data_IF_744387155195
#
_entry.id   IF_744387155195
#
_cell.length_a   1.000
_cell.length_b   1.000
_cell.length_c   1.000
_cell.angle_alpha   90.00
_cell.angle_beta   90.00
_cell.angle_gamma   90.00
#
_symmetry.space_group_name_H-M   'P 1'
#
loop_
_entity.id
_entity.type
_entity.pdbx_description
1 polymer ?
#
# COMPACT_ATOMS: atom_id res chain seq x y z
N UNK A 1 12.03 20.60 6.35
CA UNK A 1 12.52 21.03 7.41
C UNK A 1 11.63 21.67 8.70
N UNK A 2 10.65 22.04 8.08
CA UNK A 2 9.72 22.72 8.50
C UNK A 2 9.32 22.50 10.06
N UNK A 3 8.81 21.04 9.85
CA UNK A 3 8.59 20.16 11.12
C UNK A 3 9.40 20.03 11.91
N UNK A 4 10.96 19.77 11.58
CA UNK A 4 11.56 19.83 12.30
C UNK A 4 12.31 20.52 13.19
N UNK A 5 11.88 21.81 12.79
CA UNK A 5 12.04 23.21 13.60
C UNK A 5 10.35 23.77 14.82
N UNK A 6 9.28 22.86 14.54
CA UNK A 6 8.54 23.03 15.39
C UNK A 6 8.63 22.72 16.45
N UNK A 7 8.53 23.05 17.81
CA UNK A 7 8.83 23.00 19.21
C UNK A 7 8.07 21.22 19.91
N UNK A 8 6.70 21.28 18.76
CA UNK A 8 6.28 20.12 19.28
C UNK A 8 6.85 18.40 18.78
N UNK A 9 7.97 19.21 17.54
CA UNK A 9 8.74 17.93 17.12
C UNK A 9 10.52 17.65 17.51
N UNK A 10 10.76 19.22 17.39
CA UNK A 10 12.23 19.78 17.71
C UNK A 10 12.82 19.07 19.01
N UNK A 11 12.20 18.63 19.98
CA UNK A 11 12.79 17.80 20.90
C UNK A 11 12.80 16.49 20.81
N UNK A 12 11.87 15.74 19.81
CA UNK A 12 11.81 14.33 19.70
C UNK A 12 12.46 13.54 18.66
N UNK A 13 12.80 14.77 17.21
CA UNK A 13 13.38 14.35 16.11
C UNK A 13 14.09 15.50 15.31
N UNK A 14 13.89 16.54 15.73
CA UNK A 14 13.67 17.66 14.72
C UNK A 14 15.55 18.17 15.26
N UNK A 15 15.82 18.23 16.12
CA UNK A 15 17.76 18.53 16.83
C UNK A 15 18.03 17.14 15.58
N UNK A 16 18.27 16.48 15.87
CA UNK A 16 19.10 15.04 15.10
C UNK A 16 19.36 14.89 14.00
N UNK A 17 17.53 15.60 13.23
CA UNK A 17 17.33 15.56 12.04
C UNK A 17 18.18 16.89 11.09
N UNK A 18 18.21 17.81 11.76
CA UNK A 18 18.99 19.33 11.65
C UNK A 18 20.39 18.95 11.41
N UNK A 19 21.06 18.32 12.85
CA UNK A 19 22.08 17.90 12.85
C UNK A 19 22.96 16.78 11.61
N UNK A 20 22.16 15.96 11.14
CA UNK A 20 22.36 15.07 10.50
C UNK A 20 22.53 15.58 8.53
N UNK A 21 20.99 16.59 8.76
CA UNK A 21 21.09 17.20 7.37
C UNK A 21 22.29 18.41 6.98
N UNK A 22 22.70 18.91 8.30
CA UNK A 22 23.79 19.46 8.06
C UNK A 22 25.05 18.96 7.45
N UNK A 23 25.12 17.86 8.27
CA UNK A 23 26.66 16.96 8.47
C UNK A 23 26.45 16.50 6.69
N UNK A 24 25.23 16.24 6.17
CA UNK A 24 25.22 15.78 5.03
C UNK A 24 25.76 17.14 3.52
N UNK A 25 25.33 17.95 3.87
CA UNK A 25 25.54 18.58 3.66
C UNK A 25 26.97 19.48 3.26
N UNK A 26 27.71 19.12 4.68
CA UNK A 26 29.04 19.31 4.47
C UNK A 26 30.26 18.25 3.94
N UNK A 27 29.39 16.85 4.15
CA UNK A 27 30.23 16.45 3.65
C UNK A 27 29.83 15.63 1.58
N UNK A 28 28.68 16.93 1.35
CA UNK A 28 28.26 16.56 0.03
C UNK A 28 27.28 15.05 0.24
N UNK A 29 26.78 14.34 0.72
CA UNK A 29 26.43 12.90 1.04
C UNK A 29 24.87 13.07 0.89
N UNK A 30 24.38 12.52 -0.09
CA UNK A 30 23.23 11.76 -0.21
C UNK A 30 22.65 10.93 1.13
N UNK A 31 22.17 11.45 1.96
CA UNK A 31 22.17 10.63 3.15
C UNK A 31 20.92 10.71 3.62
N UNK A 32 19.68 11.05 3.06
CA UNK A 32 18.13 10.47 2.84
C UNK A 32 17.50 10.65 1.31
N UNK A 33 16.30 9.90 0.88
CA UNK A 33 16.06 9.76 -0.22
C UNK A 33 14.44 11.02 -0.19
N UNK A 34 14.47 11.95 1.02
CA UNK A 34 13.04 12.89 1.51
C UNK A 34 13.79 14.57 0.97
N UNK A 35 14.70 14.85 1.61
CA UNK A 35 15.00 16.21 0.96
C UNK A 35 15.87 16.38 -0.21
N UNK A 36 15.11 17.17 -0.94
CA UNK A 36 15.56 17.59 -2.28
C UNK A 36 17.02 18.10 -2.61
N UNK A 37 17.01 18.58 -1.71
CA UNK A 37 18.44 19.66 -1.28
C UNK A 37 19.70 17.90 -1.55
N UNK A 38 19.42 17.21 -1.09
CA UNK A 38 20.80 16.03 -1.01
C UNK A 38 21.06 15.43 -2.20
N UNK A 39 19.53 15.21 -3.04
CA UNK A 39 19.39 14.45 -4.23
C UNK A 39 20.33 15.08 -5.08
N UNK A 40 20.83 16.63 -4.63
CA UNK A 40 22.32 16.80 -6.14
C UNK A 40 23.67 15.91 -5.66
N UNK A 41 23.67 15.26 -4.30
CA UNK A 41 25.27 14.77 -4.30
C UNK A 41 24.64 13.23 -4.42
N UNK A 42 23.78 12.61 -5.06
CA UNK A 42 23.47 11.70 -5.54
C UNK A 42 24.51 11.29 -7.39
N UNK A 43 25.32 10.75 -7.12
CA UNK A 43 26.02 10.38 -8.22
C UNK A 43 25.57 9.23 -8.99
N UNK A 44 26.06 8.82 -10.29
CA UNK A 44 25.45 7.94 -10.99
C UNK A 44 25.76 6.34 -10.34
N UNK A 45 27.36 6.19 -9.86
CA UNK A 45 27.84 5.08 -9.00
C UNK A 45 26.98 5.13 -8.37
N UNK A 46 26.35 5.74 -7.13
CA UNK A 46 25.72 5.39 -6.20
C UNK A 46 24.20 5.08 -6.16
N UNK A 47 23.44 5.68 -7.63
CA UNK A 47 22.76 5.16 -8.34
C UNK A 47 22.33 3.87 -8.58
N UNK A 48 23.35 3.52 -8.93
CA UNK A 48 23.71 1.91 -9.29
C UNK A 48 23.91 1.30 -7.96
N UNK A 49 25.01 1.69 -6.90
CA UNK A 49 24.84 0.89 -5.59
C UNK A 49 22.79 0.59 -4.74
N UNK A 50 22.57 1.88 -5.08
CA UNK A 50 21.09 1.66 -4.39
C UNK A 50 20.51 1.17 -5.21
N UNK A 51 20.89 1.11 -6.38
CA UNK A 51 19.62 0.05 -7.27
C UNK A 51 20.02 -1.55 -6.96
N UNK A 52 21.59 -1.60 -6.51
CA UNK A 52 22.10 -3.16 -6.40
C UNK A 52 21.02 -3.44 -5.05
N UNK A 53 21.30 -2.75 -3.89
CA UNK A 53 21.21 -2.63 -2.62
C UNK A 53 19.41 -2.86 -2.24
N UNK A 54 18.97 -1.88 -3.11
CA UNK A 54 17.41 -2.09 -3.35
C UNK A 54 17.09 -3.92 -4.05
N UNK A 55 17.31 -3.59 -4.47
CA UNK A 55 17.05 -5.49 -5.76
C UNK A 55 17.54 -6.59 -4.41
N UNK A 56 18.38 -6.69 -3.78
CA UNK A 56 19.31 -7.40 -2.69
C UNK A 56 18.02 -7.11 -1.99
N UNK A 57 17.50 -5.96 -1.15
CA UNK A 57 16.96 -6.08 -0.16
C UNK A 57 15.06 -6.56 -0.38
N UNK A 58 15.01 -6.50 -1.96
CA UNK A 58 13.36 -6.93 -2.28
C UNK A 58 13.77 -8.62 -2.25
N UNK A 59 14.49 -8.93 -2.77
CA UNK A 59 14.79 -10.20 -2.37
C UNK A 59 14.99 -11.05 -1.34
N UNK A 60 15.62 -10.79 -0.35
CA UNK A 60 15.88 -11.02 1.37
C UNK A 60 14.94 -11.51 1.63
N UNK A 61 14.87 -12.79 2.41
CA UNK A 61 14.20 -13.82 2.90
C UNK A 61 13.66 -13.05 4.31
N UNK A 62 12.41 -13.33 4.84
CA UNK A 62 11.64 -12.79 6.07
C UNK A 62 12.80 -12.58 7.16
N UNK A 63 12.65 -11.22 7.33
CA UNK A 63 13.39 -11.20 9.23
C UNK A 63 12.63 -12.30 9.72
N UNK A 64 13.67 -13.41 10.43
CA UNK A 64 12.95 -14.63 11.16
C UNK A 64 12.05 -13.66 12.38
N UNK A 65 11.21 -13.89 12.78
CA UNK A 65 10.20 -13.42 13.62
C UNK A 65 11.18 -13.94 14.85
N UNK A 66 11.77 -13.08 16.17
CA UNK A 66 11.88 -13.28 17.17
C UNK A 66 10.95 -13.34 18.13
N UNK A 67 10.55 -14.49 18.18
CA UNK A 67 9.95 -14.77 19.72
C UNK A 67 10.74 -13.93 20.93
N UNK A 68 10.47 -13.13 21.31
CA UNK A 68 10.02 -12.30 22.78
C UNK A 68 9.28 -13.23 23.37
N UNK A 69 10.29 -13.97 24.05
CA UNK A 69 9.47 -14.83 25.20
C UNK A 69 9.44 -14.04 26.50
N UNK A 70 8.38 -13.59 26.21
CA UNK A 70 7.81 -12.42 27.81
C UNK A 70 8.54 -13.73 28.39
N UNK A 71 9.47 -13.90 29.34
CA UNK A 71 10.04 -14.81 30.68
C UNK A 71 8.37 -14.26 31.42
N UNK A 72 7.84 -15.74 31.60
CA UNK A 72 6.89 -15.19 32.85
C UNK A 72 7.57 -15.69 34.13
N UNK A 73 7.92 -14.41 34.62
CA UNK A 73 8.66 -14.55 35.80
C UNK A 73 7.73 -15.30 36.90
N UNK A 74 8.37 -16.66 37.07
CA UNK A 74 8.14 -17.41 38.24
C UNK A 74 8.89 -16.63 39.32
N UNK A 75 7.88 -16.43 40.12
CA UNK A 75 7.98 -16.01 41.75
C UNK A 75 7.93 -17.13 42.36
N UNK A 76 9.00 -17.19 43.37
CA UNK A 76 9.89 -18.31 43.98
C UNK A 76 8.96 -19.21 45.14
N UNK A 77 9.53 -20.18 45.31
CA UNK A 77 9.04 -20.74 46.49
C UNK A 77 9.98 -22.52 47.09
N UNK A 78 11.21 -21.86 48.05
CA UNK A 78 11.96 -22.66 48.43
C UNK A 78 13.22 -22.87 48.74
N UNK A 79 13.92 -22.56 49.85
CA UNK A 79 15.52 -23.58 50.49
C UNK A 79 16.49 -22.23 50.39
N UNK A 80 16.83 -21.53 51.43
CA UNK A 80 18.07 -21.04 52.13
C UNK A 80 18.94 -20.01 51.69
N UNK A 81 19.12 -18.93 51.82
CA UNK A 81 20.57 -18.33 52.96
C UNK A 81 20.49 -17.06 52.22
N UNK A 82 20.49 -16.57 53.27
CA UNK A 82 20.79 -15.11 53.83
C UNK A 82 21.56 -14.03 52.80
N UNK A 83 21.30 -12.80 53.19
CA UNK A 83 20.64 -11.43 52.52
C UNK A 83 21.15 -10.39 51.81
N UNK A 84 21.00 -9.53 50.89
CA UNK A 84 21.30 -8.09 51.02
C UNK A 84 20.19 -7.48 50.20
N UNK A 85 20.11 -6.56 51.45
CA UNK A 85 19.24 -4.97 51.13
C UNK A 85 18.23 -4.68 49.93
N UNK A 86 17.31 -3.93 50.11
CA UNK A 86 15.63 -3.38 50.13
C UNK A 86 16.03 -2.52 48.66
N UNK A 87 15.38 -2.33 47.73
CA UNK A 87 14.78 -0.90 47.67
C UNK A 87 13.45 -0.59 47.04
N UNK A 88 12.65 -0.85 47.08
CA UNK A 88 11.35 0.30 47.27
C UNK A 88 10.86 0.31 46.07
N UNK A 89 9.38 -0.25 45.88
CA UNK A 89 8.17 0.44 45.28
C UNK A 89 7.31 -0.52 45.16
N UNK A 90 5.86 -0.76 45.59
CA UNK A 90 4.66 -0.72 45.27
C UNK A 90 3.89 -2.02 45.72
N UNK A 91 3.64 -2.33 47.29
CA UNK A 91 2.32 -2.76 47.84
C UNK A 91 1.37 -1.23 47.29
N UNK A 92 0.28 -2.31 46.53
CA UNK A 92 -1.16 -1.79 46.73
C UNK A 92 -1.88 -2.30 45.84
N UNK A 93 -2.70 -3.37 46.68
CA UNK A 93 -4.20 -3.57 46.12
C UNK A 93 -3.95 -5.27 45.10
N UNK A 94 -4.01 -6.30 46.63
CA UNK A 94 -5.29 -7.00 46.82
C UNK A 94 -5.71 -8.49 46.12
N UNK A 95 -5.51 -8.96 46.28
CA UNK A 95 -6.03 -10.44 45.76
C UNK A 95 -7.46 -10.90 45.77
N UNK A 96 -8.36 -11.50 44.79
CA UNK A 96 -9.30 -12.65 45.35
C UNK A 96 -8.91 -13.43 43.82
N UNK A 97 -8.82 -14.76 44.33
CA UNK A 97 -9.27 -16.02 43.88
C UNK A 97 -10.43 -16.79 43.33
N UNK A 98 -10.80 -17.35 42.44
CA UNK A 98 -12.11 -18.43 42.64
C UNK A 98 -11.80 -19.10 40.95
N UNK A 99 -12.23 -19.75 40.51
CA UNK A 99 -12.28 -21.17 40.63
C UNK A 99 -12.18 -22.18 39.44
N UNK A 100 -11.28 -23.63 39.39
CA UNK A 100 -11.26 -24.31 38.56
C UNK A 100 -12.11 -24.95 37.92
N UNK A 101 -12.71 -25.18 36.71
CA UNK A 101 -13.04 -26.47 36.08
C UNK A 101 -12.08 -26.92 34.56
N UNK A 102 -12.43 -27.92 35.29
CA UNK A 102 -11.18 -28.85 34.75
C UNK A 102 -12.13 -29.60 33.10
N UNK A 103 -12.33 -29.75 31.63
CA UNK A 103 -12.88 -30.46 31.24
C UNK A 103 -12.36 -30.08 29.58
N UNK A 104 -11.15 -30.86 28.55
CA UNK A 104 -11.72 -31.19 27.72
C UNK A 104 -10.59 -31.12 26.90
N UNK A 105 -9.75 -32.25 26.53
CA UNK A 105 -8.74 -32.53 25.29
C UNK A 105 -9.45 -31.92 23.78
N UNK A 106 -8.56 -30.74 23.36
CA UNK A 106 -8.77 -30.34 22.30
C UNK A 106 -7.59 -30.58 21.21
N UNK A 107 -7.57 -31.41 20.40
CA UNK A 107 -6.04 -31.45 19.40
C UNK A 107 -5.44 -29.98 19.37
N UNK A 108 -4.34 -29.74 19.62
CA UNK A 108 -3.40 -28.44 19.30
C UNK A 108 -3.06 -28.90 17.70
N UNK A 109 -4.03 -28.48 17.15
CA UNK A 109 -3.57 -28.45 15.27
C UNK A 109 -2.22 -27.13 15.50
N UNK A 110 -1.10 -27.63 14.99
CA UNK A 110 -0.01 -26.79 14.89
C UNK A 110 -0.26 -26.32 13.79
N UNK A 111 -0.99 -25.30 13.58
CA UNK A 111 -0.71 -24.65 12.42
C UNK A 111 0.52 -23.55 12.73
N UNK A 112 1.60 -23.93 11.96
CA UNK A 112 2.69 -22.82 11.97
C UNK A 112 1.99 -21.79 10.73
N UNK A 113 1.29 -21.22 11.19
CA UNK A 113 0.87 -19.89 10.57
C UNK A 113 2.09 -19.17 10.44
N UNK A 114 3.24 -19.38 9.03
CA UNK A 114 4.06 -18.70 9.00
C UNK A 114 4.04 -17.56 8.16
N UNK A 115 3.87 -16.50 9.10
CA UNK A 115 3.56 -15.38 8.63
C UNK A 115 4.86 -14.82 7.93
N UNK A 116 5.20 -15.42 6.52
CA UNK A 116 6.36 -15.22 5.74
C UNK A 116 6.50 -13.62 5.21
N UNK A 117 6.63 -12.46 6.14
CA UNK A 117 6.87 -10.90 5.72
C UNK A 117 8.28 -10.82 4.57
N UNK A 118 7.94 -11.21 3.04
CA UNK A 118 8.80 -11.15 2.14
C UNK A 118 9.38 -9.15 2.14
N UNK A 119 10.42 -9.01 2.08
CA UNK A 119 10.81 -8.02 1.70
C UNK A 119 10.64 -6.95 0.93
N UNK A 120 10.07 -7.56 -0.50
CA UNK A 120 9.12 -6.81 -0.91
C UNK A 120 7.64 -6.48 -0.87
N UNK A 121 7.33 -6.58 0.60
CA UNK A 121 6.00 -6.19 1.40
C UNK A 121 6.04 -4.47 1.46
N UNK A 122 7.37 -4.23 1.76
CA UNK A 122 7.64 -2.80 2.15
C UNK A 122 7.45 -1.99 1.25
N UNK A 123 7.66 -2.64 -0.69
CA UNK A 123 7.39 -1.54 -2.11
C UNK A 123 5.38 -1.51 -1.82
N UNK A 124 5.58 -0.14 -2.23
CA UNK A 124 4.23 0.14 -2.67
C UNK A 124 3.49 -0.19 -3.82
N UNK A 125 2.92 -1.54 -2.78
CA UNK A 125 1.97 -2.69 -4.18
C UNK A 125 0.61 -2.08 -4.25
N UNK A 126 0.28 -0.46 -4.03
CA UNK A 126 -0.84 0.14 -4.49
C UNK A 126 -0.77 1.24 -5.64
N UNK A 127 -1.64 0.78 -6.65
CA UNK A 127 -1.92 1.65 -7.29
C UNK A 127 -2.42 2.94 -7.47
N UNK A 128 -2.32 3.61 -6.21
CA UNK A 128 -3.34 4.62 -5.62
C UNK A 128 -4.56 4.02 -5.78
N UNK A 129 -5.46 3.80 -4.89
CA UNK A 129 -6.97 3.29 -4.51
C UNK A 129 -7.45 4.17 -3.64
N UNK A 130 -8.81 4.47 -3.70
CA UNK A 130 -9.95 5.30 -2.85
C UNK A 130 -10.51 4.53 -2.04
N UNK A 131 -11.34 4.85 -1.09
CA UNK A 131 -12.48 4.41 -0.59
C UNK A 131 -13.92 4.14 -1.33
N UNK A 132 -14.54 3.20 -1.37
CA UNK A 132 -15.88 3.33 -2.11
C UNK A 132 -17.62 3.78 -1.31
N UNK A 133 -17.01 3.95 -0.13
CA UNK A 133 -18.42 4.61 0.50
C UNK A 133 -18.10 6.21 0.29
N UNK A 134 -17.13 6.36 -0.05
CA UNK A 134 -16.96 7.87 -0.19
C UNK A 134 -17.77 9.06 -1.07
N UNK A 135 -18.67 9.83 -1.11
CA UNK A 135 -19.38 10.72 -1.90
C UNK A 135 -18.96 11.61 -2.98
N UNK A 136 -19.52 11.65 -4.41
CA UNK A 136 -19.28 12.62 -4.72
C UNK A 136 -20.91 13.55 -6.03
N UNK A 137 -20.32 14.40 -6.08
CA UNK A 137 -21.51 15.29 -6.91
C UNK A 137 -21.53 15.17 -8.55
N UNK A 138 -22.41 14.62 -9.09
CA UNK A 138 -22.32 14.14 -10.40
C UNK A 138 -23.30 15.94 -10.92
N UNK A 139 -23.12 15.97 -12.86
CA UNK A 139 -23.09 16.82 -13.59
C UNK A 139 -24.52 17.57 -13.27
N UNK A 140 -25.58 16.73 -12.99
CA UNK A 140 -26.93 16.90 -13.15
C UNK A 140 -27.81 17.04 -11.33
N UNK A 141 -26.44 17.74 -10.26
CA UNK A 141 -26.33 17.88 -8.84
C UNK A 141 -26.95 16.37 -8.02
N UNK A 142 -27.41 14.94 -8.66
CA UNK A 142 -26.94 13.70 -7.59
C UNK A 142 -26.17 13.39 -6.76
N UNK A 143 -25.71 12.99 -5.71
CA UNK A 143 -24.58 12.56 -4.81
C UNK A 143 -25.16 11.11 -5.13
N UNK A 144 -23.51 10.14 -5.36
CA UNK A 144 -23.58 8.92 -5.04
C UNK A 144 -22.37 8.61 -4.61
N UNK A 145 -22.45 7.75 -3.95
CA UNK A 145 -21.01 6.75 -3.78
C UNK A 145 -20.01 6.12 -4.61
N UNK A 146 -18.79 6.46 -4.89
CA UNK A 146 -17.81 5.67 -5.41
C UNK A 146 -18.50 4.30 -6.15
N UNK A 147 -18.59 3.70 -4.94
CA UNK A 147 -19.05 2.20 -5.41
C UNK A 147 -20.49 1.87 -6.44
N UNK A 148 -20.96 2.64 -6.76
CA UNK A 148 -21.83 3.17 -6.81
C UNK A 148 -22.18 3.83 -8.27
N UNK A 149 -21.27 4.31 -8.76
CA UNK A 149 -20.97 5.13 -10.09
C UNK A 149 -20.61 3.95 -11.10
N UNK A 150 -21.64 4.40 -12.24
CA UNK A 150 -21.50 3.39 -13.53
C UNK A 150 -21.17 3.97 -14.92
N UNK A 151 -20.53 3.62 -16.02
CA UNK A 151 -20.32 4.15 -17.19
C UNK A 151 -21.66 4.58 -17.59
N UNK A 152 -21.08 5.75 -17.88
CA UNK A 152 -22.23 7.14 -18.41
C UNK A 152 -22.82 7.98 -17.49
N UNK A 153 -22.10 7.43 -15.79
CA UNK A 153 -22.39 8.60 -14.89
C UNK A 153 -21.35 9.86 -15.53
N UNK A 154 -21.80 11.12 -15.37
CA UNK A 154 -21.45 12.03 -15.60
C UNK A 154 -21.18 12.96 -14.29
N UNK A 155 -19.50 12.94 -13.75
CA UNK A 155 -19.23 14.14 -12.98
C UNK A 155 -19.64 15.33 -13.04
N UNK A 156 -19.07 16.16 -11.62
CA UNK A 156 -19.32 17.59 -11.60
C UNK A 156 -18.79 18.67 -12.73
N UNK A 157 -17.34 17.65 -12.69
CA UNK A 157 -16.62 18.12 -13.85
C UNK A 157 -16.85 17.85 -15.00
N UNK A 158 -17.76 17.35 -15.61
CA UNK A 158 -18.19 17.04 -16.46
C UNK A 158 -17.44 15.91 -17.55
N UNK A 159 -16.33 15.58 -16.86
CA UNK A 159 -15.77 13.80 -16.98
C UNK A 159 -16.96 12.98 -16.97
N UNK A 160 -17.10 11.93 -18.02
CA UNK A 160 -17.76 11.07 -18.31
C UNK A 160 -17.35 9.40 -17.42
N UNK A 161 -17.76 8.77 -16.78
CA UNK A 161 -17.08 7.47 -16.14
C UNK A 161 -17.45 6.66 -17.31
N UNK A 162 -15.96 5.77 -17.46
CA UNK A 162 -16.13 4.99 -18.71
C UNK A 162 -15.75 3.27 -18.14
N UNK A 163 -15.07 2.94 -17.04
CA UNK A 163 -14.89 2.17 -16.01
C UNK A 163 -14.96 2.07 -14.75
N UNK A 164 -15.70 1.52 -14.01
CA UNK A 164 -15.49 1.34 -12.69
C UNK A 164 -14.66 0.28 -12.02
N UNK A 165 -13.59 -0.02 -11.14
CA UNK A 165 -12.15 -1.36 -11.05
C UNK A 165 -12.90 -0.76 -9.29
N UNK A 166 -13.65 -2.47 -9.34
CA UNK A 166 -13.54 -2.57 -7.62
C UNK A 166 -12.46 -3.73 -7.64
N UNK A 167 -11.36 -3.40 -6.52
CA UNK A 167 -10.31 -4.69 -6.23
C UNK A 167 -10.68 -5.18 -4.81
N UNK A 168 -11.05 -6.35 -4.56
CA UNK A 168 -11.11 -7.05 -2.98
C UNK A 168 -9.90 -6.71 -2.05
N UNK A 169 -10.16 -6.72 -0.81
CA UNK A 169 -8.82 -7.14 -0.19
C UNK A 169 -9.17 -8.16 0.55
N UNK A 170 -7.71 -9.13 0.50
CA UNK A 170 -7.97 -10.08 1.22
C UNK A 170 -7.76 -10.02 2.71
N UNK A 171 -8.70 -10.56 3.46
CA UNK A 171 -8.70 -10.71 5.08
C UNK A 171 -7.57 -10.42 6.06
N UNK A 172 -6.56 -10.74 5.28
CA UNK A 172 -5.49 -11.22 6.09
C UNK A 172 -4.66 -9.99 7.17
N UNK A 173 -4.67 -8.91 6.47
CA UNK A 173 -4.81 -7.64 7.63
C UNK A 173 -5.45 -6.28 6.53
N UNK A 174 -5.71 -5.41 7.78
CA UNK A 174 -6.48 -3.88 7.16
C UNK A 174 -5.41 -3.29 6.54
N UNK A 175 -5.85 -2.71 5.49
CA UNK A 175 -4.98 -1.93 4.52
C UNK A 175 -4.73 -0.57 5.42
N UNK A 176 -3.48 0.34 5.20
CA UNK A 176 -3.16 1.22 5.81
C UNK A 176 -4.01 2.71 5.17
N UNK A 177 -4.44 2.79 5.40
CA UNK A 177 -5.48 4.48 4.52
C UNK A 177 -5.10 5.51 5.66
N UNK A 178 -4.87 6.94 4.72
CA UNK A 178 -5.09 8.10 5.02
C UNK A 178 -6.37 8.72 5.08
N UNK A 179 -7.30 9.01 6.11
CA UNK A 179 -8.35 9.74 6.38
C UNK A 179 -7.93 11.00 6.15
N UNK A 180 -8.34 11.70 4.53
CA UNK A 180 -8.84 13.13 4.51
C UNK A 180 -10.02 13.62 4.24
N UNK A 181 -10.31 14.18 5.36
CA UNK A 181 -11.86 15.04 5.64
C UNK A 181 -12.73 13.80 5.64
N UNK A 182 -13.07 12.80 6.28
CA UNK A 182 -13.99 12.00 5.80
C UNK A 182 -13.96 10.94 4.07
N UNK A 183 -12.59 11.09 3.61
CA UNK A 183 -12.77 10.24 2.25
C UNK A 183 -10.99 9.33 2.60
N UNK A 184 -11.06 8.25 2.05
CA UNK A 184 -9.97 7.32 3.01
C UNK A 184 -9.40 7.09 1.53
N UNK A 185 -8.21 7.72 1.25
CA UNK A 185 -6.82 7.08 0.74
C UNK A 185 -5.75 6.17 0.68
N UNK A 186 -4.98 5.26 -0.60
CA UNK A 186 -4.18 4.50 -0.17
C UNK A 186 -3.04 5.91 -0.12
N UNK A 187 -1.98 5.72 0.47
CA UNK A 187 -1.32 6.43 1.30
C UNK A 187 -0.09 7.37 0.29
N UNK A 188 -0.17 6.47 -0.95
CA UNK A 188 0.37 7.38 -2.43
C UNK A 188 -0.92 7.58 -3.31
N UNK A 189 -2.02 7.50 -3.41
CA UNK A 189 -3.01 7.75 -4.65
C UNK A 189 -2.30 9.26 -4.56
N UNK A 190 -2.04 10.08 -5.73
CA UNK A 190 -1.94 11.65 -5.80
C UNK A 190 -3.64 12.22 -5.44
N UNK A 191 -3.31 13.60 -4.71
CA UNK A 191 -4.82 13.94 -4.47
C UNK A 191 -4.31 15.40 -4.29
N UNK A 192 -5.51 16.17 -5.21
CA UNK A 192 -5.24 17.69 -5.36
C UNK A 192 -5.97 18.35 -3.64
N UNK A 193 -5.51 18.92 -3.04
CA UNK A 193 -6.50 19.60 -2.07
C UNK A 193 -5.11 20.68 -1.43
N UNK A 194 -5.59 22.18 -1.32
CA UNK A 194 -5.17 22.96 -0.52
C UNK A 194 -4.23 23.79 -1.98
N UNK A 195 -5.05 23.35 -3.30
CA UNK A 195 -4.21 23.82 -4.32
C UNK A 195 -3.20 23.32 -4.91
N UNK A 196 -3.05 22.21 -4.32
CA UNK A 196 -1.77 21.48 -5.07
C UNK A 196 -1.77 19.80 -5.11
N UNK A 197 -1.03 19.05 -5.91
CA UNK A 197 -0.97 17.76 -6.10
C UNK A 197 -0.06 17.33 -4.92
N UNK A 198 -0.30 16.10 -3.60
CA UNK A 198 0.18 16.05 -2.92
C UNK A 198 -0.29 14.10 -2.68
N UNK A 199 1.04 13.62 -2.21
CA UNK A 199 0.20 12.45 -1.64
C UNK A 199 -0.05 12.55 0.08
N UNK A 200 -1.23 11.71 0.09
CA UNK A 200 -1.76 12.18 1.27
C UNK A 200 -1.30 11.57 2.67
N UNK A 201 -0.09 10.61 2.53
CA UNK A 201 0.72 10.36 3.43
C UNK A 201 1.64 11.81 4.13
N UNK A 202 1.56 13.00 3.26
CA UNK A 202 2.32 13.76 3.79
C UNK A 202 1.93 14.55 4.46
N UNK A 203 0.46 14.51 4.39
CA UNK A 203 -0.44 15.67 4.82
C UNK A 203 -1.16 14.48 6.31
N UNK A 204 -1.32 13.30 6.72
CA UNK A 204 -2.05 12.67 7.47
C UNK A 204 -1.21 11.67 7.89
N UNK A 205 -1.25 10.91 9.20
CA UNK A 205 -1.00 9.47 9.12
C UNK A 205 -1.80 8.63 8.54
N UNK A 206 -1.49 7.75 8.36
CA UNK A 206 -1.88 6.53 7.74
C UNK A 206 -1.96 5.50 8.96
N UNK A 207 -3.46 4.66 8.88
CA UNK A 207 -3.51 3.86 10.51
C UNK A 207 -4.35 2.80 9.14
N UNK A 208 -4.10 1.61 10.14
CA UNK A 208 -4.84 0.50 9.77
C UNK A 208 -6.37 0.49 9.76
N UNK A 209 -7.06 0.68 8.67
CA UNK A 209 -8.27 0.87 8.31
C UNK A 209 -9.50 -0.58 7.42
N UNK A 210 -10.34 -0.64 8.65
CA UNK A 210 -11.66 -1.78 7.96
C UNK A 210 -12.00 -1.68 6.77
N UNK A 211 -11.39 -2.02 5.48
CA UNK A 211 -12.49 -2.05 3.97
C UNK A 211 -11.84 -2.93 3.61
N UNK A 212 -13.06 -3.58 2.73
CA UNK A 212 -13.16 -4.36 2.24
C UNK A 212 -12.93 -4.72 0.66
N UNK A 213 -13.09 -3.17 0.31
CA UNK A 213 -12.97 -3.00 -1.57
C UNK A 213 -12.06 -1.92 -1.63
N UNK A 214 -11.20 -1.83 -2.48
CA UNK A 214 -10.42 -0.43 -2.95
C UNK A 214 -11.20 -0.01 -4.50
N UNK A 215 -11.17 1.16 -4.87
CA UNK A 215 -12.09 1.58 -6.03
C UNK A 215 -10.82 2.95 -6.96
N UNK A 216 -11.23 2.23 -8.28
CA UNK A 216 -10.48 3.35 -9.24
C UNK A 216 -11.70 3.39 -10.32
N UNK A 217 -11.09 4.61 -10.79
CA UNK A 217 -11.66 4.54 -12.43
C UNK A 217 -10.78 5.10 -13.60
N UNK A 218 -11.46 5.11 -14.53
CA UNK A 218 -11.28 5.50 -15.88
C UNK A 218 -12.00 6.38 -16.34
N UNK A 219 -11.45 7.33 -16.50
CA UNK A 219 -12.45 8.50 -16.87
C UNK A 219 -12.32 8.81 -18.32
N UNK A 220 -13.12 9.74 -18.95
CA UNK A 220 -13.12 10.11 -20.27
C UNK A 220 -13.27 11.72 -20.34
N UNK A 221 -12.83 12.77 -20.36
CA UNK A 221 -13.15 14.34 -20.75
C UNK A 221 -12.03 14.92 -21.71
N UNK A 222 -13.03 14.54 -23.06
CA UNK A 222 -12.19 14.99 -24.40
C UNK A 222 -11.98 16.45 -24.25
N UNK A 223 -12.96 17.21 -23.59
CA UNK A 223 -12.88 18.76 -23.96
C UNK A 223 -11.78 19.25 -22.68
N UNK A 224 -11.30 18.94 -21.66
CA UNK A 224 -11.14 19.85 -20.72
C UNK A 224 -9.55 18.51 -20.27
N UNK A 225 -9.57 17.40 -20.45
CA UNK A 225 -8.77 16.49 -20.12
C UNK A 225 -8.67 16.05 -18.47
N UNK A 226 -9.21 16.55 -17.98
CA UNK A 226 -9.53 16.27 -16.71
C UNK A 226 -9.55 14.74 -16.26
N UNK A 227 -8.82 14.35 -16.07
CA UNK A 227 -9.28 12.92 -15.19
C UNK A 227 -8.66 12.51 -13.87
N UNK A 228 -9.44 13.25 -12.92
CA UNK A 228 -9.64 13.85 -11.44
C UNK A 228 -11.30 13.23 -11.19
N UNK A 229 -11.45 12.68 -10.04
CA UNK A 229 -12.49 12.50 -9.35
C UNK A 229 -12.43 13.60 -8.02
N UNK A 230 -13.67 14.11 -8.28
CA UNK A 230 -13.78 15.34 -6.85
C UNK A 230 -15.12 14.71 -5.97
N UNK A 231 -14.44 14.97 -4.30
CA UNK A 231 -15.21 14.24 -3.38
C UNK A 231 -16.28 15.66 -2.70
N UNK A 232 -17.31 15.33 -2.15
CA UNK A 232 -17.75 15.99 -1.41
C UNK A 232 -17.03 17.27 -0.89
N UNK A 233 -16.02 16.59 -0.18
CA UNK A 233 -15.00 16.99 0.49
C UNK A 233 -14.24 18.50 0.48
N UNK A 234 -13.89 18.48 -1.60
CA UNK A 234 -13.28 18.83 -2.37
C UNK A 234 -12.21 18.84 -2.41
N UNK A 235 -11.78 17.69 -2.09
CA UNK A 235 -10.40 16.75 -2.63
C UNK A 235 -10.56 16.27 -3.77
N UNK A 236 -9.80 15.85 -4.73
CA UNK A 236 -9.82 15.53 -5.79
C UNK A 236 -8.93 14.26 -5.73
N UNK A 237 -8.73 13.67 -6.78
CA UNK A 237 -8.09 12.61 -6.56
C UNK A 237 -7.79 11.69 -8.16
N UNK A 238 -6.84 11.61 -8.71
CA UNK A 238 -6.31 11.45 -9.88
C UNK A 238 -6.67 9.87 -10.31
N UNK A 239 -7.19 9.88 -11.59
CA UNK A 239 -8.19 8.65 -12.13
C UNK A 239 -6.59 8.44 -13.16
N UNK A 240 -7.01 6.25 -13.26
CA UNK A 240 -6.26 5.81 -14.18
C UNK A 240 -6.01 6.33 -15.73
N UNK A 241 -5.13 5.86 -16.42
CA UNK A 241 -4.75 6.06 -17.90
C UNK A 241 -4.99 7.81 -17.97
N UNK A 242 -4.34 8.86 -17.38
CA UNK A 242 -4.88 9.96 -17.07
C UNK A 242 -4.10 10.92 -18.09
N UNK A 243 -2.62 10.08 -18.34
CA UNK A 243 -1.80 11.28 -19.42
C UNK A 243 -2.06 12.43 -18.70
N UNK A 244 -1.31 12.65 -17.70
CA UNK A 244 -1.13 14.06 -17.05
C UNK A 244 0.55 14.10 -16.28
N UNK A 245 1.13 15.01 -16.93
CA UNK A 245 2.91 14.85 -16.71
C UNK A 245 3.09 16.37 -16.10
N UNK A 246 2.01 16.95 -15.86
CA UNK A 246 2.21 18.56 -15.20
C UNK A 246 3.72 18.79 -14.07
N UNK A 247 3.64 17.95 -13.21
CA UNK A 247 4.42 17.24 -12.16
C UNK A 247 4.78 15.90 -11.69
N UNK A 248 5.97 15.56 -11.19
CA UNK A 248 6.53 14.64 -10.71
C UNK A 248 5.32 13.90 -9.92
N UNK A 249 4.13 14.16 -9.45
CA UNK A 249 3.26 13.53 -8.44
C UNK A 249 2.73 12.79 -9.67
N UNK A 250 1.80 13.51 -10.47
CA UNK A 250 0.97 13.01 -11.72
C UNK A 250 1.36 12.15 -12.60
N UNK A 251 2.82 12.35 -12.89
CA UNK A 251 4.06 11.62 -13.99
C UNK A 251 4.30 9.88 -13.40
N UNK A 252 3.01 9.15 -13.52
CA UNK A 252 3.50 7.70 -13.94
C UNK A 252 3.48 6.92 -15.16
N UNK A 253 4.67 6.06 -15.34
CA UNK A 253 5.12 5.41 -16.33
C UNK A 253 3.86 4.30 -16.88
N UNK A 254 3.41 4.30 -15.89
CA UNK A 254 2.22 2.62 -15.67
C UNK A 254 1.00 3.48 -15.50
N UNK A 255 0.21 3.71 -14.42
CA UNK A 255 -0.81 4.11 -13.95
C UNK A 255 -1.45 5.52 -14.80
N UNK A 256 -0.50 6.00 -14.96
CA UNK A 256 -1.00 7.69 -15.91
C UNK A 256 -1.03 7.31 -16.96
N UNK A 257 -0.54 6.10 -18.24
CA UNK A 257 -0.89 6.13 -19.42
C UNK A 257 -1.68 4.90 -19.85
N UNK A 258 -1.45 4.80 -21.36
CA UNK A 258 -2.71 3.84 -21.96
C UNK A 258 -2.36 2.56 -21.64
N UNK A 259 -0.80 2.29 -21.04
CA UNK A 259 -0.80 1.17 -20.69
C UNK A 259 -1.52 0.17 -19.78
N UNK A 260 -1.91 0.85 -18.45
CA UNK A 260 -2.65 0.57 -17.53
C UNK A 260 -4.36 -0.10 -18.69
N UNK A 261 -4.29 0.93 -19.49
CA UNK A 261 -6.13 0.90 -20.27
C UNK A 261 -6.00 -0.61 -20.60
N UNK A 262 -4.91 -0.79 -21.56
CA UNK A 262 -4.57 -1.81 -22.26
C UNK A 262 -4.83 -2.97 -21.51
N UNK A 263 -3.54 -3.50 -19.98
CA UNK A 263 -3.52 -4.40 -19.47
C UNK A 263 -5.15 -4.87 -18.34
N UNK A 264 -5.57 -3.70 -18.17
CA UNK A 264 -7.20 -3.74 -17.80
C UNK A 264 -8.28 -4.44 -18.95
N UNK A 265 -7.81 -4.07 -19.99
CA UNK A 265 -8.62 -4.64 -21.58
C UNK A 265 -8.82 -5.90 -21.45
N UNK A 266 -7.06 -6.48 -21.69
CA UNK A 266 -6.54 -7.53 -21.47
C UNK A 266 -7.34 -7.89 -20.72
N UNK A 267 -7.27 -8.14 -19.19
CA UNK A 267 -7.56 -8.85 -18.20
C UNK A 267 -8.71 -8.93 -18.26
N UNK A 268 -9.89 -8.47 -18.27
CA UNK A 268 -11.81 -8.33 -18.49
C UNK A 268 -12.04 -7.86 -19.28
N UNK A 269 -11.85 -7.90 -20.90
CA UNK A 269 -12.62 -7.22 -21.68
C UNK A 269 -14.25 -7.06 -22.23
N UNK A 270 -14.78 -7.78 -21.11
CA UNK A 270 -16.60 -7.72 -21.24
C UNK A 270 -16.57 -6.73 -20.07
N UNK A 271 -16.08 -6.63 -18.83
CA UNK A 271 -16.27 -6.14 -18.32
C UNK A 271 -15.07 -4.35 -18.25
N UNK A 272 -14.61 -4.56 -18.80
CA UNK A 272 -14.03 -3.33 -19.72
C UNK A 272 -15.23 -2.54 -20.36
N UNK A 273 -15.69 -3.84 -21.41
CA UNK A 273 -16.51 -2.66 -22.43
C UNK A 273 -17.82 -2.55 -21.69
N UNK A 274 -18.50 -3.19 -20.75
CA UNK A 274 -19.64 -2.77 -19.25
C UNK A 274 -19.26 -1.95 -18.93
N UNK A 275 -18.09 -1.01 -18.63
CA UNK A 275 -17.73 -0.34 -17.32
C UNK A 275 -17.62 -0.62 -16.26
N UNK A 276 -17.25 -2.15 -15.80
CA UNK A 276 -17.28 -2.33 -14.56
C UNK A 276 -16.11 -4.01 -14.34
N UNK A 277 -15.04 -3.26 -13.36
CA UNK A 277 -14.13 -4.83 -13.67
C UNK A 277 -14.19 -5.36 -12.33
N UNK A 278 -14.17 -6.51 -12.05
CA UNK A 278 -13.67 -6.74 -10.51
C UNK A 278 -12.83 -7.23 -10.43
N UNK A 279 -12.10 -7.12 -9.84
CA UNK A 279 -10.57 -7.66 -9.43
C UNK A 279 -10.84 -8.56 -7.80
N UNK A 280 -10.60 -10.04 -8.10
CA UNK A 280 -10.93 -10.50 -6.50
C UNK A 280 -9.52 -10.88 -6.17
N UNK A 281 -8.70 -11.06 -6.84
CA UNK A 281 -7.04 -10.97 -6.12
C UNK A 281 -6.30 -10.91 -7.31
N UNK A 282 -5.12 -9.86 -6.46
CA UNK A 282 -3.85 -9.25 -7.11
C UNK A 282 -3.01 -10.68 -6.88
N UNK A 283 -2.14 -10.76 -7.71
CA UNK A 283 -0.83 -11.75 -7.31
C UNK A 283 0.16 -10.58 -7.11
N UNK A 284 0.41 -9.89 -6.09
CA UNK A 284 1.96 -8.92 -5.72
C UNK A 284 3.05 -9.61 -6.12
N UNK A 285 3.00 -11.13 -5.80
CA UNK A 285 4.35 -11.58 -6.08
C UNK A 285 4.93 -11.55 -7.55
N UNK A 286 4.02 -11.39 -8.90
CA UNK A 286 4.15 -10.98 -10.01
C UNK A 286 4.33 -9.44 -10.41
N UNK A 287 4.65 -8.51 -9.79
CA UNK A 287 4.76 -7.09 -9.99
C UNK A 287 6.36 -6.99 -10.60
N UNK A 288 6.20 -6.37 -11.76
CA UNK A 288 7.42 -5.87 -12.15
C UNK A 288 7.47 -4.18 -11.99
N UNK A 289 8.69 -3.74 -11.44
CA UNK A 289 9.12 -2.23 -11.40
C UNK A 289 9.85 -2.04 -12.61
N UNK A 290 10.17 -0.84 -13.06
CA UNK A 290 11.31 -0.03 -13.88
C UNK A 290 12.47 0.24 -12.72
N UNK A 291 13.40 0.73 -13.88
CA UNK A 291 14.55 1.07 -12.93
C UNK A 291 14.29 2.28 -12.17
N UNK A 292 13.55 3.20 -11.86
CA UNK A 292 12.93 4.09 -11.14
C UNK A 292 11.91 3.44 -9.72
N UNK A 293 12.02 1.91 -9.89
CA UNK A 293 11.02 1.40 -8.55
C UNK A 293 9.59 1.97 -9.20
N UNK A 294 8.85 2.20 -10.15
CA UNK A 294 7.72 2.45 -10.38
C UNK A 294 6.71 1.02 -11.01
N UNK A 295 6.00 0.73 -10.49
CA UNK A 295 5.17 -0.55 -11.11
C UNK A 295 5.10 -0.51 -12.38
N UNK A 296 5.34 -1.76 -13.16
CA UNK A 296 5.00 -1.35 -14.53
C UNK A 296 3.76 -2.49 -15.40
N UNK A 297 3.15 -3.23 -14.10
CA UNK A 297 2.13 -4.52 -14.58
C UNK A 297 1.09 -4.47 -13.79
N UNK A 298 0.70 -3.90 -13.31
CA UNK A 298 -0.18 -3.54 -11.80
C UNK A 298 -1.58 -4.69 -12.34
N UNK A 299 -2.10 -4.33 -13.10
CA UNK A 299 -3.24 -5.05 -13.82
C UNK A 299 -3.06 -6.00 -14.52
N UNK A 300 -1.64 -6.47 -14.99
CA UNK A 300 -1.32 -7.68 -16.02
C UNK A 300 -1.86 -9.03 -15.21
N UNK A 301 -2.44 -9.52 -16.41
CA UNK A 301 -2.54 -11.24 -16.00
C UNK A 301 -1.66 -11.32 -16.61
N UNK A 302 -0.69 -12.71 -16.08
CA UNK A 302 -0.31 -13.47 -16.96
C UNK A 302 -1.10 -14.38 -17.15
N UNK A 303 -1.32 -14.85 -18.82
CA UNK A 303 -2.51 -15.81 -18.95
C UNK A 303 -1.60 -17.35 -18.44
N UNK A 304 -2.37 -18.05 -17.64
CA UNK A 304 -2.64 -19.39 -17.15
C UNK A 304 -2.94 -20.10 -18.55
N UNK A 305 -3.69 -19.73 -19.33
CA UNK A 305 -4.06 -20.30 -20.65
C UNK A 305 -2.75 -20.62 -21.37
N UNK A 306 -1.70 -20.10 -20.95
CA UNK A 306 -0.67 -20.49 -22.31
C UNK A 306 -0.31 -21.86 -20.84
N UNK A 307 -0.26 -22.18 -19.41
CA UNK A 307 0.29 -23.56 -19.26
C UNK A 307 -0.45 -24.32 -19.50
N UNK A 308 -2.00 -24.04 -19.55
CA UNK A 308 -2.52 -25.40 -20.03
C UNK A 308 -2.90 -25.92 -21.97
N UNK A 309 -3.05 -24.65 -22.99
CA UNK A 309 -2.61 -25.26 -23.67
C UNK A 309 -1.03 -26.14 -24.02
N UNK A 310 -0.26 -25.48 -23.33
CA UNK A 310 1.22 -25.87 -23.31
C UNK A 310 1.38 -27.80 -23.13
N UNK A 311 0.36 -28.14 -22.15
CA UNK A 311 0.47 -29.36 -20.95
C UNK A 311 -0.87 -30.00 -21.85
N UNK A 312 -2.00 -29.38 -22.44
CA UNK A 312 -2.69 -30.55 -23.83
C UNK A 312 -2.04 -30.79 -24.65
N UNK A 313 -1.25 -30.09 -25.70
CA UNK A 313 0.01 -29.82 -26.83
C UNK A 313 0.67 -31.39 -26.44
N UNK A 314 1.09 -31.34 -25.28
CA UNK A 314 2.27 -32.15 -25.17
C UNK A 314 1.76 -33.60 -24.91
N UNK A 315 0.65 -33.99 -24.11
CA UNK A 315 -0.56 -35.07 -24.08
C UNK A 315 -0.79 -35.71 -25.34
N UNK A 316 -1.30 -34.70 -26.48
CA UNK A 316 -1.76 -35.24 -27.91
C UNK A 316 -0.35 -35.72 -28.56
N UNK A 317 0.74 -34.51 -28.54
CA UNK A 317 1.93 -34.99 -29.65
C UNK A 317 2.82 -36.57 -28.71
N UNK A 318 2.59 -36.92 -27.52
CA UNK A 318 2.93 -38.78 -26.76
C UNK A 318 2.15 -39.77 -26.99
N UNK A 319 1.02 -39.24 -28.07
CA UNK A 319 -0.21 -40.40 -28.29
C UNK A 319 -0.14 -40.83 -29.45
N UNK A 320 0.35 -40.40 -30.43
CA UNK A 320 0.63 -40.68 -32.09
C UNK A 320 1.81 -41.44 -32.30
N UNK A 321 2.45 -41.66 -31.46
CA UNK A 321 4.32 -42.40 -31.80
C UNK A 321 3.52 -44.22 -30.98
N UNK A 322 2.94 -44.26 -30.73
CA UNK A 322 2.52 -46.26 -30.24
C UNK A 322 0.99 -46.86 -31.49
N UNK A 323 1.68 -47.08 -32.75
CA UNK A 323 0.59 -47.91 -33.52
C UNK A 323 1.56 -48.13 -34.85
#
# INVERSE_FOLDING_TARGET
VDKAIDLKYYNKWGKSYISSLLRFHEFEQCGNFKDESLQYYSHEIFNIYRRMANNIFINLPPPKARKINRFRSHDYGKGSGVPIMESLFGFLFGRKKDKLVEGSVTRSRNIDDKCEVEMRSFLNRRGGCFDGNSSVLLADGRIKCVKDLKKGDILNNNAIVQCLIKQNIKKISNPYMCNVDGVLFTPYHPIFIRGKWQFPIDIVQSQPTVIHSLFNLILNDNANKKYEIEFINGVKAITLGHNRNENKILKHPYFGTDLVLKDLYERDPEGYFNGYIFIKDLDFHQLKYDDNQYCINYYKIKSSFNIIKFKENKIIKNIDVIN
#
